data_IF_240267229588
#
_entry.id   IF_240267229588
#
_cell.length_a   1.000
_cell.length_b   1.000
_cell.length_c   1.000
_cell.angle_alpha   90.00
_cell.angle_beta   90.00
_cell.angle_gamma   90.00
#
_symmetry.space_group_name_H-M   'P 1'
#
loop_
_entity.id
_entity.type
_entity.pdbx_description
1 polymer ?
#
# COMPACT_ATOMS: atom_id res chain seq x y z
N UNK A 1 -1.58 -32.22 44.93
CA UNK A 1 -0.74 -32.43 43.48
C UNK A 1 -1.26 -31.21 43.00
N UNK A 2 -0.49 -29.92 43.30
CA UNK A 2 -1.24 -28.52 42.68
C UNK A 2 0.00 -27.98 42.00
N UNK A 3 1.38 -28.43 41.78
CA UNK A 3 2.09 -28.06 41.12
C UNK A 3 2.26 -27.64 39.65
N UNK A 4 1.89 -28.54 38.77
CA UNK A 4 1.73 -28.69 37.53
C UNK A 4 0.49 -28.25 36.62
N UNK A 5 -0.59 -27.43 37.21
CA UNK A 5 -1.27 -27.05 36.80
C UNK A 5 -0.94 -25.25 36.55
N UNK A 6 -0.77 -25.01 38.12
CA UNK A 6 0.05 -23.33 37.74
C UNK A 6 1.52 -23.12 37.20
N UNK A 7 1.91 -23.94 37.61
CA UNK A 7 3.24 -24.59 35.58
C UNK A 7 2.91 -24.12 34.52
N UNK A 8 1.49 -24.30 34.18
CA UNK A 8 1.09 -24.61 33.09
C UNK A 8 0.24 -23.62 32.61
N UNK A 9 -0.66 -22.68 33.64
CA UNK A 9 -1.71 -21.56 33.66
C UNK A 9 -0.23 -20.48 33.09
N UNK A 10 0.42 -20.67 34.03
CA UNK A 10 1.67 -19.26 34.16
C UNK A 10 2.33 -19.24 32.79
N UNK A 11 2.59 -20.58 32.27
CA UNK A 11 3.18 -20.18 30.51
C UNK A 11 2.47 -19.85 29.63
N UNK A 12 1.18 -20.50 29.46
CA UNK A 12 -0.15 -19.83 28.86
C UNK A 12 -0.25 -18.15 29.20
N UNK A 13 -0.38 -17.81 30.36
CA UNK A 13 -0.21 -16.34 30.86
C UNK A 13 0.80 -15.55 30.01
N UNK A 14 1.89 -15.80 30.03
CA UNK A 14 3.47 -15.22 29.27
C UNK A 14 3.40 -15.43 28.16
N UNK A 15 2.35 -16.44 27.41
CA UNK A 15 2.69 -16.95 25.83
C UNK A 15 1.43 -15.56 25.71
N UNK A 16 0.38 -15.66 26.25
CA UNK A 16 -0.46 -14.58 25.87
C UNK A 16 0.11 -13.16 26.14
N UNK A 17 0.72 -12.44 26.63
CA UNK A 17 1.43 -11.68 27.27
C UNK A 17 2.52 -11.66 26.02
N UNK A 18 2.89 -12.02 25.43
CA UNK A 18 3.97 -12.18 24.35
C UNK A 18 3.42 -11.81 23.00
N UNK A 19 2.51 -12.62 22.78
CA UNK A 19 1.12 -12.77 21.72
C UNK A 19 0.90 -11.25 21.49
N UNK A 20 0.20 -10.54 22.65
CA UNK A 20 -0.59 -9.27 22.97
C UNK A 20 0.92 -8.08 22.44
N UNK A 21 2.17 -8.60 22.40
CA UNK A 21 3.10 -7.79 22.68
C UNK A 21 3.76 -7.30 21.08
N UNK A 22 3.15 -8.91 20.39
CA UNK A 22 3.47 -9.18 19.17
C UNK A 22 2.25 -7.99 18.36
N UNK A 23 1.03 -8.30 18.41
CA UNK A 23 0.01 -7.31 17.83
C UNK A 23 0.34 -5.92 18.02
N UNK A 24 0.51 -5.42 19.20
CA UNK A 24 0.55 -3.88 19.38
C UNK A 24 2.08 -3.26 18.24
N UNK A 25 3.12 -4.29 18.17
CA UNK A 25 3.58 -3.52 17.20
C UNK A 25 3.01 -3.70 15.54
N UNK A 26 2.22 -4.62 15.45
CA UNK A 26 1.76 -5.11 13.93
C UNK A 26 0.68 -3.72 14.29
N UNK A 27 0.28 -3.76 15.14
CA UNK A 27 -0.75 -2.39 14.88
C UNK A 27 0.10 -0.82 14.77
N UNK A 28 0.76 -0.78 15.52
CA UNK A 28 1.77 0.46 15.46
C UNK A 28 2.43 0.65 13.84
N UNK A 29 2.94 -0.55 13.04
CA UNK A 29 3.50 -0.91 12.03
C UNK A 29 2.06 -0.55 10.96
N UNK A 30 1.38 -1.45 10.94
CA UNK A 30 0.39 -1.45 10.44
C UNK A 30 -0.73 -0.13 9.62
N UNK A 31 -0.95 0.78 10.80
CA UNK A 31 -1.27 1.19 11.17
C UNK A 31 -0.94 2.54 9.92
N UNK A 32 0.10 2.58 10.06
CA UNK A 32 1.52 3.49 9.13
C UNK A 32 1.65 3.18 7.55
N UNK A 33 1.61 1.87 7.46
CA UNK A 33 1.38 0.97 6.29
C UNK A 33 0.22 1.41 5.36
N UNK A 34 -0.90 1.07 6.37
CA UNK A 34 -1.99 1.35 5.58
C UNK A 34 -2.57 2.97 5.41
N UNK A 35 -2.27 3.64 6.18
CA UNK A 35 -2.23 5.29 5.97
C UNK A 35 -1.22 5.15 4.45
N UNK A 36 -0.14 4.75 4.88
CA UNK A 36 1.25 5.49 3.68
C UNK A 36 0.02 4.80 1.59
N UNK A 37 -0.13 3.47 2.66
CA UNK A 37 -0.99 3.07 1.23
C UNK A 37 -2.33 3.63 0.40
N UNK A 38 -2.94 4.26 1.57
CA UNK A 38 -4.11 4.89 0.89
C UNK A 38 -3.81 6.26 0.55
N UNK A 39 -2.78 6.81 0.81
CA UNK A 39 -2.39 8.11 0.18
C UNK A 39 -1.51 7.87 -0.80
N UNK A 40 -1.02 6.65 -1.26
CA UNK A 40 -0.64 6.40 -2.76
C UNK A 40 -1.23 6.07 -3.76
N UNK A 41 -2.26 5.13 -3.50
CA UNK A 41 -3.24 4.52 -4.00
C UNK A 41 -4.15 6.29 -4.74
N UNK A 42 -4.51 7.30 -4.04
CA UNK A 42 -5.03 8.54 -4.15
C UNK A 42 -4.32 9.36 -4.62
N UNK A 43 -3.20 8.99 -4.62
CA UNK A 43 -1.93 10.16 -5.49
C UNK A 43 -2.11 9.11 -6.67
N UNK A 44 -1.49 7.66 -6.71
CA UNK A 44 -1.19 7.92 -8.29
C UNK A 44 -2.79 7.67 -8.76
N UNK A 45 -3.99 7.23 -8.51
CA UNK A 45 -5.16 7.41 -8.84
C UNK A 45 -5.34 8.18 -9.80
N UNK A 46 -5.03 9.92 -9.19
CA UNK A 46 -5.13 11.18 -9.76
C UNK A 46 -3.76 11.43 -11.01
N UNK A 47 -2.96 10.69 -10.59
CA UNK A 47 -1.49 11.02 -11.12
C UNK A 47 -1.82 10.33 -13.16
N UNK A 48 -2.25 9.08 -12.71
CA UNK A 48 -3.20 8.25 -13.98
C UNK A 48 -3.94 8.42 -14.51
N UNK A 49 -4.62 9.59 -13.92
CA UNK A 49 -5.94 10.25 -14.48
C UNK A 49 -5.44 11.63 -15.28
N UNK A 50 -4.19 12.45 -14.91
CA UNK A 50 -3.45 13.30 -15.34
C UNK A 50 -2.87 13.11 -16.50
N UNK A 51 -2.05 11.80 -16.42
CA UNK A 51 -1.21 11.42 -17.59
C UNK A 51 -2.14 10.63 -18.69
N UNK A 52 -2.67 10.23 -17.95
CA UNK A 52 -4.10 9.36 -19.28
C UNK A 52 -5.25 10.99 -20.27
N UNK A 53 -5.16 12.16 -19.42
CA UNK A 53 -5.31 13.02 -20.35
C UNK A 53 -4.38 13.67 -21.16
N UNK A 54 -2.69 13.97 -20.63
CA UNK A 54 -1.56 14.18 -21.14
C UNK A 54 -1.70 13.02 -22.39
N UNK A 55 -2.07 11.86 -22.83
CA UNK A 55 -1.56 11.01 -23.16
C UNK A 55 -2.83 11.52 -25.06
N UNK A 56 -4.36 11.60 -24.16
CA UNK A 56 -5.33 11.62 -24.90
C UNK A 56 -4.94 12.99 -25.47
N UNK A 57 -4.79 14.17 -25.08
CA UNK A 57 -4.09 15.49 -25.60
C UNK A 57 -3.58 15.06 -26.78
N UNK A 58 -2.37 14.64 -26.48
CA UNK A 58 -1.05 14.32 -27.13
C UNK A 58 -1.62 13.06 -28.42
N UNK A 59 -2.40 12.18 -28.63
CA UNK A 59 -3.09 11.84 -29.67
C UNK A 59 -4.03 12.75 -30.06
N UNK A 60 -4.61 13.47 -29.23
CA UNK A 60 -5.38 14.45 -30.51
C UNK A 60 -4.84 15.68 -30.85
N UNK A 61 -3.76 15.97 -30.45
CA UNK A 61 -3.05 17.79 -31.07
C UNK A 61 -2.32 17.83 -30.49
N UNK A 62 -0.85 17.93 -31.72
CA UNK A 62 0.01 18.58 -31.49
C UNK A 62 0.41 20.17 -31.23
N UNK A 63 0.37 20.30 -30.15
CA UNK A 63 0.63 21.97 -29.10
C UNK A 63 0.40 22.42 -28.00
N UNK A 64 1.25 21.89 -26.91
CA UNK A 64 2.26 22.88 -26.12
C UNK A 64 2.62 21.91 -24.87
N UNK A 65 3.54 21.83 -24.89
CA UNK A 65 4.93 21.88 -23.93
C UNK A 65 5.48 23.20 -22.98
N UNK A 66 5.79 23.27 -22.00
CA UNK A 66 5.57 22.61 -20.60
C UNK A 66 5.86 23.06 -19.51
N UNK A 67 5.58 22.74 -18.14
CA UNK A 67 4.94 23.53 -16.87
C UNK A 67 6.27 22.98 -15.70
N UNK A 68 5.83 24.27 -14.36
CA UNK A 68 6.62 23.80 -13.56
C UNK A 68 8.07 24.07 -12.99
N UNK A 69 8.87 24.16 -11.76
CA UNK A 69 7.97 24.01 -10.67
C UNK A 69 8.78 25.06 -9.27
N UNK A 70 7.90 24.57 -8.08
CA UNK A 70 9.17 25.47 -7.26
C UNK A 70 9.84 24.27 -6.91
N UNK A 71 10.84 24.56 -5.42
CA UNK A 71 9.94 25.23 -3.70
C UNK A 71 11.05 25.80 -3.31
N UNK A 72 11.66 25.36 -1.87
CA UNK A 72 11.96 26.45 -1.15
C UNK A 72 13.26 25.93 -0.03
N UNK A 73 13.86 25.96 1.23
CA UNK A 73 12.99 25.86 2.56
C UNK A 73 14.65 26.73 3.47
N UNK A 74 14.39 26.69 4.83
CA UNK A 74 15.59 26.06 5.57
C UNK A 74 15.34 26.43 7.45
N UNK A 75 16.16 26.23 8.48
CA UNK A 75 15.45 26.17 9.56
C UNK A 75 16.84 26.05 10.75
N UNK A 76 16.64 25.84 11.62
CA UNK A 76 17.99 25.51 12.82
C UNK A 76 18.36 26.98 13.53
N UNK A 77 19.02 27.31 14.99
CA UNK A 77 19.77 26.08 15.91
C UNK A 77 19.18 26.39 17.17
N UNK A 78 20.91 25.96 17.91
CA UNK A 78 20.82 25.15 19.61
C UNK A 78 21.49 26.16 20.26
N UNK A 79 21.95 25.40 21.64
CA UNK A 79 21.54 24.77 22.98
C UNK A 79 22.10 25.02 24.18
N UNK A 80 22.62 25.25 24.89
CA UNK A 80 23.52 24.41 25.92
C UNK A 80 23.94 24.86 27.90
N UNK A 81 23.60 23.82 28.50
CA UNK A 81 25.05 23.46 29.33
C UNK A 81 25.25 24.44 30.46
N UNK A 82 26.13 24.16 31.73
CA UNK A 82 26.05 22.25 32.07
C UNK A 82 26.57 22.81 33.75
N UNK A 83 27.58 22.30 34.89
CA UNK A 83 27.07 21.55 36.39
C UNK A 83 28.14 21.62 37.57
N UNK A 84 28.05 21.34 38.20
CA UNK A 84 29.38 21.21 39.05
C UNK A 84 29.23 19.60 39.90
N UNK A 85 30.17 19.43 41.28
CA UNK A 85 30.27 18.05 42.03
C UNK A 85 30.68 18.06 43.28
N UNK A 86 31.08 17.21 44.33
CA UNK A 86 31.17 16.60 45.84
C UNK A 86 31.90 16.70 46.66
N UNK A 87 32.68 16.14 47.66
CA UNK A 87 31.98 15.09 48.57
C UNK A 87 32.71 15.07 50.02
N UNK A 88 33.19 14.43 50.83
CA UNK A 88 33.26 13.40 51.45
C UNK A 88 33.24 12.30 52.97
N UNK A 89 32.90 11.23 52.82
CA UNK A 89 33.24 10.27 54.05
C UNK A 89 33.80 10.55 55.35
N UNK A 90 33.61 9.88 56.59
CA UNK A 90 34.79 9.42 57.61
C UNK A 90 33.94 8.14 58.33
N UNK A 91 34.82 7.34 58.66
CA UNK A 91 35.12 5.61 59.56
C UNK A 91 35.31 4.86 60.90
N UNK A 92 35.32 4.10 60.97
CA UNK A 92 36.17 2.98 61.79
C UNK A 92 36.53 2.49 63.16
N UNK A 93 36.32 1.42 63.50
CA UNK A 93 36.43 1.24 65.38
C UNK A 93 35.64 -0.36 65.43
N UNK A 94 35.98 -1.38 64.78
CA UNK A 94 37.26 -2.67 65.07
C UNK A 94 37.31 -3.13 66.69
N UNK A 95 36.83 -4.39 66.04
CA UNK A 95 37.41 -5.51 67.31
C UNK A 95 36.99 -5.69 69.12
N UNK A 96 37.40 -7.08 69.19
CA UNK A 96 37.79 -8.41 69.39
C UNK A 96 37.53 -9.10 70.18
N UNK A 97 37.95 -10.43 69.66
CA UNK A 97 37.81 -11.65 70.97
C UNK A 97 36.27 -12.72 70.50
N UNK A 98 36.61 -13.88 69.76
CA UNK A 98 36.19 -15.23 69.73
C UNK A 98 36.69 -15.43 70.96
N UNK A 99 36.22 -16.79 71.59
CA UNK A 99 35.45 -17.89 71.31
C UNK A 99 35.29 -18.35 72.74
N UNK A 100 34.62 -19.78 72.35
CA UNK A 100 34.11 -21.00 73.04
C UNK A 100 33.20 -20.81 74.12
N UNK A 101 32.35 -20.87 74.31
CA UNK A 101 31.02 -20.93 74.84
C UNK A 101 29.91 -20.44 73.94
N UNK A 102 29.05 -20.96 73.23
CA UNK A 102 28.01 -22.57 73.23
C UNK A 102 27.78 -23.27 72.61
N UNK A 103 27.87 -24.13 71.69
CA UNK A 103 28.02 -24.90 70.49
C UNK A 103 27.18 -26.07 70.86
N UNK A 104 25.85 -25.48 71.89
CA UNK A 104 25.29 -26.97 72.03
C UNK A 104 23.54 -25.96 72.35
N UNK A 105 23.51 -24.95 71.76
CA UNK A 105 22.33 -24.00 71.49
C UNK A 105 21.88 -23.83 70.24
N UNK A 106 23.04 -23.30 69.46
CA UNK A 106 23.52 -22.88 67.80
C UNK A 106 22.09 -23.59 67.06
N UNK A 107 22.04 -25.01 67.14
CA UNK A 107 21.27 -25.43 65.95
C UNK A 107 19.51 -25.14 65.93
N UNK A 108 19.16 -25.34 66.71
CA UNK A 108 17.60 -24.42 67.26
C UNK A 108 17.51 -23.02 67.13
N UNK A 109 18.62 -21.90 67.67
CA UNK A 109 18.64 -21.21 66.88
C UNK A 109 18.98 -20.53 66.06
N UNK A 110 19.48 -21.19 64.92
CA UNK A 110 20.02 -20.94 63.67
C UNK A 110 18.78 -21.07 62.90
N UNK A 111 18.40 -22.30 63.09
CA UNK A 111 16.51 -22.70 62.55
C UNK A 111 15.80 -22.06 62.79
N UNK A 112 15.39 -21.09 64.35
CA UNK A 112 14.66 -20.46 64.48
C UNK A 112 14.94 -18.74 63.61
N UNK A 113 16.13 -18.43 63.58
CA UNK A 113 16.85 -17.28 62.84
C UNK A 113 16.21 -16.96 61.53
N UNK A 114 16.84 -18.64 60.93
CA UNK A 114 15.97 -18.81 59.26
C UNK A 114 15.02 -18.97 58.98
N UNK A 115 14.14 -19.31 60.14
CA UNK A 115 12.57 -19.58 60.19
C UNK A 115 12.00 -17.71 60.27
N UNK A 116 12.33 -17.08 60.69
CA UNK A 116 12.28 -15.47 61.06
C UNK A 116 12.84 -14.78 59.89
N UNK A 117 14.19 -15.05 59.27
CA UNK A 117 14.68 -14.47 57.77
C UNK A 117 13.63 -14.90 56.81
N UNK A 118 12.97 -16.01 56.76
CA UNK A 118 12.32 -16.20 55.69
C UNK A 118 10.92 -16.02 55.29
N UNK A 119 10.34 -15.95 56.82
CA UNK A 119 9.36 -14.94 57.29
C UNK A 119 9.33 -13.77 56.15
N UNK A 120 9.77 -12.75 56.92
CA UNK A 120 10.50 -11.23 56.48
C UNK A 120 10.58 -11.55 54.94
N UNK A 121 11.21 -12.71 54.86
CA UNK A 121 11.63 -12.69 52.98
C UNK A 121 10.07 -12.84 51.60
N UNK A 122 9.07 -14.25 52.79
CA UNK A 122 7.95 -14.00 52.21
C UNK A 122 6.52 -12.51 52.53
N UNK A 123 7.15 -12.10 53.79
CA UNK A 123 6.02 -10.56 53.72
C UNK A 123 6.48 -10.22 52.56
N UNK A 124 7.60 -9.76 52.26
CA UNK A 124 8.33 -8.84 51.24
C UNK A 124 8.14 -9.16 49.77
N UNK A 125 7.86 -10.96 49.85
CA UNK A 125 7.47 -11.18 48.47
C UNK A 125 6.09 -10.94 48.38
N UNK A 126 5.50 -11.01 49.03
CA UNK A 126 3.98 -10.75 49.43
C UNK A 126 3.44 -9.05 49.33
N UNK A 127 4.18 -8.27 49.48
CA UNK A 127 4.52 -7.05 49.63
C UNK A 127 4.53 -6.05 47.97
N UNK A 128 5.40 -6.91 47.03
CA UNK A 128 6.00 -7.14 46.05
C UNK A 128 4.66 -7.50 44.99
N UNK A 129 4.13 -8.83 45.43
CA UNK A 129 2.93 -9.36 44.40
C UNK A 129 1.99 -8.34 44.40
N UNK A 130 1.39 -7.54 45.77
CA UNK A 130 0.50 -7.19 45.99
C UNK A 130 0.72 -5.58 44.54
N UNK A 131 1.75 -5.09 45.20
CA UNK A 131 2.21 -3.91 43.89
C UNK A 131 1.87 -4.28 42.61
N UNK A 132 2.79 -5.67 42.01
CA UNK A 132 2.56 -5.87 40.57
C UNK A 132 1.12 -6.08 40.06
N UNK A 133 0.01 -6.80 41.30
CA UNK A 133 -1.56 -6.89 41.01
C UNK A 133 -1.92 -5.65 41.01
N UNK A 134 -1.92 -4.85 41.48
CA UNK A 134 -1.82 -3.50 41.62
C UNK A 134 -1.75 -2.38 40.36
N UNK A 135 -0.51 -2.42 39.77
CA UNK A 135 -0.63 -2.21 38.45
C UNK A 135 -0.31 -2.82 37.55
N UNK A 136 -1.03 -3.99 37.42
CA UNK A 136 -1.73 -4.94 36.46
C UNK A 136 -3.02 -4.35 36.74
N UNK A 137 -3.93 -4.22 37.26
CA UNK A 137 -5.07 -3.92 37.59
C UNK A 137 -5.25 -2.52 36.91
N UNK A 138 -4.10 -1.34 37.22
CA UNK A 138 -4.46 -0.12 37.11
C UNK A 138 -4.10 -0.04 35.18
N UNK A 139 -2.94 -1.11 34.79
CA UNK A 139 -2.51 -0.75 33.36
C UNK A 139 -3.60 -1.39 32.53
N UNK A 140 -4.23 -2.58 33.20
CA UNK A 140 -5.71 -3.16 32.23
C UNK A 140 -6.74 -2.43 32.43
N UNK A 141 -7.01 -1.71 33.12
CA UNK A 141 -8.22 -0.55 33.17
C UNK A 141 -7.95 0.52 32.52
N UNK A 142 -6.35 1.11 32.06
CA UNK A 142 -6.71 1.86 31.24
C UNK A 142 -6.42 1.39 29.81
N UNK A 143 -6.22 0.30 29.77
CA UNK A 143 -5.91 -0.53 28.28
C UNK A 143 -7.46 -0.31 27.83
N UNK A 144 -8.34 -0.72 28.74
CA UNK A 144 -9.60 -0.53 28.73
C UNK A 144 -10.57 0.31 28.26
N UNK A 145 -10.29 1.72 28.69
CA UNK A 145 -10.40 3.08 28.53
C UNK A 145 -10.30 3.17 27.56
N UNK A 146 -8.47 3.42 27.05
CA UNK A 146 -8.01 3.32 25.95
C UNK A 146 -9.41 3.26 24.82
N UNK A 147 -9.26 1.60 24.73
CA UNK A 147 -10.00 0.75 23.72
C UNK A 147 -11.12 1.26 23.65
N UNK A 148 -12.29 1.48 24.58
CA UNK A 148 -13.25 2.10 24.21
C UNK A 148 -13.81 3.46 24.00
N UNK A 149 -12.78 4.37 24.68
CA UNK A 149 -12.82 6.14 24.38
C UNK A 149 -12.48 6.46 23.38
N UNK A 150 -10.83 6.01 22.60
CA UNK A 150 -10.14 6.51 21.75
C UNK A 150 -10.52 5.29 20.69
N UNK A 151 -9.75 4.21 20.64
CA UNK A 151 -9.64 3.21 19.78
C UNK A 151 -10.98 2.72 18.72
N UNK A 152 -12.29 2.86 19.82
CA UNK A 152 -13.34 2.08 19.00
C UNK A 152 -14.03 3.27 17.92
N UNK A 153 -13.68 4.89 18.72
CA UNK A 153 -14.77 5.59 17.68
C UNK A 153 -13.26 6.00 16.53
N UNK A 154 -12.07 5.75 16.82
CA UNK A 154 -11.45 5.77 15.76
C UNK A 154 -11.50 5.05 14.42
N UNK A 155 -11.91 3.44 14.61
CA UNK A 155 -11.92 2.51 13.45
C UNK A 155 -13.72 2.78 13.18
N UNK A 156 -14.26 3.26 14.01
CA UNK A 156 -15.58 3.30 13.02
C UNK A 156 -15.72 4.30 12.46
N UNK A 157 -15.14 5.22 12.50
CA UNK A 157 -14.45 7.06 11.91
C UNK A 157 -13.74 6.45 10.50
N UNK A 158 -12.71 5.55 10.67
CA UNK A 158 -11.61 4.85 9.64
C UNK A 158 -12.99 3.75 8.36
N UNK A 159 -13.17 2.73 9.55
CA UNK A 159 -14.75 2.47 8.26
C UNK A 159 -15.88 3.29 7.48
N UNK A 160 -16.48 3.94 8.55
CA UNK A 160 -16.98 5.10 7.80
C UNK A 160 -16.30 6.27 6.32
N UNK A 161 -14.87 6.54 7.16
CA UNK A 161 -14.35 7.13 5.92
C UNK A 161 -14.04 6.52 4.32
N UNK A 162 -13.60 5.12 4.89
CA UNK A 162 -13.16 3.82 3.99
C UNK A 162 -14.96 4.23 2.78
N UNK A 163 -15.80 4.19 3.95
CA UNK A 163 -17.22 3.71 2.63
C UNK A 163 -17.56 4.85 1.99
N UNK A 164 -17.33 6.22 2.75
CA UNK A 164 -17.04 7.47 1.61
C UNK A 164 -16.80 7.16 1.33
N UNK A 165 -15.34 6.93 0.78
CA UNK A 165 -14.23 7.32 -0.38
C UNK A 165 -14.86 6.58 -1.59
N UNK A 166 -15.18 4.94 -0.98
CA UNK A 166 -15.59 4.22 -1.98
C UNK A 166 -16.90 4.70 -2.67
N UNK A 167 -17.66 5.31 -1.98
CA UNK A 167 -19.05 5.76 -2.79
C UNK A 167 -18.59 7.10 -3.71
N UNK A 168 -17.56 8.20 -3.46
CA UNK A 168 -17.06 8.75 -4.55
C UNK A 168 -16.57 7.97 -5.62
N UNK A 169 -15.73 6.96 -5.34
CA UNK A 169 -14.80 6.51 -5.98
C UNK A 169 -16.02 5.59 -7.74
N UNK A 170 -16.83 5.04 -6.37
CA UNK A 170 -18.28 4.41 -7.02
C UNK A 170 -18.75 5.36 -8.70
N UNK A 171 -19.08 6.52 -7.70
CA UNK A 171 -19.70 7.24 -8.52
C UNK A 171 -18.84 8.08 -9.47
N UNK A 172 -17.61 8.53 -9.22
CA UNK A 172 -16.96 8.46 -10.63
C UNK A 172 -16.37 7.65 -11.44
N UNK A 173 -16.12 6.49 -10.91
CA UNK A 173 -16.13 5.73 -11.89
C UNK A 173 -17.19 4.98 -12.88
N UNK A 174 -18.72 5.15 -12.59
CA UNK A 174 -19.94 4.63 -13.14
C UNK A 174 -19.58 6.03 -14.53
N UNK A 175 -19.78 7.16 -14.23
CA UNK A 175 -19.47 8.74 -14.98
C UNK A 175 -18.38 8.05 -16.09
N UNK A 176 -17.49 7.69 -15.50
CA UNK A 176 -16.55 6.84 -16.66
C UNK A 176 -16.95 6.22 -17.25
N UNK A 177 -17.19 4.75 -16.62
CA UNK A 177 -17.63 3.84 -17.31
C UNK A 177 -19.12 4.20 -18.72
N UNK A 178 -19.89 4.87 -18.26
CA UNK A 178 -20.77 5.36 -19.35
C UNK A 178 -20.56 6.37 -20.54
N UNK A 179 -18.91 6.93 -20.10
CA UNK A 179 -17.97 8.13 -21.29
C UNK A 179 -17.39 6.70 -22.20
N UNK A 180 -16.41 5.92 -21.36
CA UNK A 180 -15.84 5.05 -22.56
C UNK A 180 -17.13 4.10 -23.30
N UNK A 181 -17.97 3.87 -22.78
CA UNK A 181 -19.32 3.61 -23.78
C UNK A 181 -19.47 4.01 -24.96
N UNK A 182 -19.10 5.35 -25.20
CA UNK A 182 -19.01 6.08 -26.17
C UNK A 182 -17.95 6.10 -27.24
N UNK A 183 -16.76 5.65 -26.68
CA UNK A 183 -15.42 5.02 -27.29
C UNK A 183 -15.16 4.31 -28.45
N UNK A 184 -16.44 3.47 -28.50
CA UNK A 184 -16.93 2.10 -29.02
C UNK A 184 -17.61 3.04 -30.45
N UNK A 185 -17.76 4.26 -30.67
CA UNK A 185 -18.26 5.25 -31.89
C UNK A 185 -17.21 5.68 -32.70
N UNK A 186 -15.74 6.00 -32.10
CA UNK A 186 -15.15 6.53 -32.92
C UNK A 186 -14.23 5.98 -33.56
N UNK A 187 -14.23 6.04 -34.97
CA UNK A 187 -13.75 5.06 -36.05
C UNK A 187 -12.90 6.27 -36.58
N UNK A 188 -11.54 5.69 -36.80
CA UNK A 188 -10.21 6.24 -37.27
C UNK A 188 -9.34 5.62 -38.06
N UNK A 189 -9.89 4.30 -39.06
CA UNK A 189 -9.52 3.35 -39.55
C UNK A 189 -8.22 3.85 -40.43
N UNK A 190 -8.40 5.13 -40.80
CA UNK A 190 -7.31 5.06 -42.10
C UNK A 190 -6.38 6.00 -41.24
N UNK A 191 -6.11 6.77 -40.34
CA UNK A 191 -5.00 7.32 -39.83
C UNK A 191 -3.95 6.94 -39.95
N UNK A 192 -2.54 7.14 -40.78
CA UNK A 192 -1.45 6.88 -41.26
C UNK A 192 -0.64 7.94 -40.64
N UNK A 193 -0.82 8.55 -39.33
CA UNK A 193 -0.22 9.47 -38.95
C UNK A 193 0.98 8.68 -38.28
N UNK A 194 2.54 9.33 -38.60
CA UNK A 194 3.42 8.83 -37.85
C UNK A 194 3.47 8.44 -35.99
N UNK A 195 4.12 7.99 -35.32
CA UNK A 195 4.56 8.35 -34.07
C UNK A 195 5.48 9.14 -33.51
N UNK A 196 4.62 10.47 -33.14
CA UNK A 196 6.03 10.93 -32.53
C UNK A 196 6.64 10.47 -31.15
N UNK A 197 7.73 12.10 -30.95
CA UNK A 197 8.53 11.58 -29.63
C UNK A 197 7.81 11.30 -28.30
N UNK A 198 6.37 12.46 -28.31
CA UNK A 198 5.47 12.85 -27.78
C UNK A 198 4.04 11.99 -27.46
N UNK A 199 3.93 11.26 -28.26
CA UNK A 199 2.88 10.38 -28.26
C UNK A 199 3.89 8.93 -27.81
N UNK A 200 4.93 9.08 -27.81
CA UNK A 200 5.97 7.70 -27.17
C UNK A 200 6.41 8.02 -25.70
N UNK A 201 6.78 9.17 -25.46
CA UNK A 201 6.64 9.92 -24.10
C UNK A 201 5.55 9.48 -23.19
N UNK A 202 4.21 10.28 -23.58
CA UNK A 202 3.36 9.84 -23.34
C UNK A 202 2.54 8.68 -22.68
N UNK A 203 2.47 8.08 -23.89
CA UNK A 203 2.18 6.44 -24.03
C UNK A 203 3.31 5.73 -22.65
N UNK A 204 4.43 5.86 -22.48
CA UNK A 204 5.30 5.32 -21.46
C UNK A 204 5.43 5.97 -19.91
N UNK A 205 5.14 7.03 -20.27
CA UNK A 205 4.40 7.69 -19.13
C UNK A 205 3.16 7.22 -18.39
N UNK A 206 2.38 6.80 -19.34
CA UNK A 206 0.99 6.21 -18.89
C UNK A 206 0.93 4.92 -18.20
N UNK A 207 2.06 3.97 -19.31
CA UNK A 207 2.45 2.49 -18.76
C UNK A 207 3.05 2.48 -17.32
N UNK A 208 3.85 3.38 -17.13
CA UNK A 208 4.29 4.07 -15.62
C UNK A 208 3.49 3.86 -14.76
N UNK A 209 2.23 4.84 -14.86
CA UNK A 209 1.67 5.35 -13.73
C UNK A 209 0.55 4.31 -13.75
N UNK A 210 -0.01 3.69 -14.60
CA UNK A 210 -0.98 2.43 -14.36
C UNK A 210 -0.24 1.04 -13.62
N UNK A 211 1.14 1.16 -13.59
CA UNK A 211 1.60 0.28 -12.75
C UNK A 211 1.66 0.78 -11.39
N UNK A 212 2.02 1.67 -11.12
CA UNK A 212 2.25 2.29 -10.04
C UNK A 212 0.57 2.39 -8.99
N UNK A 213 -0.20 2.78 -10.10
CA UNK A 213 -1.64 2.70 -9.81
C UNK A 213 -1.89 1.46 -9.15
N UNK A 214 -1.69 -0.21 -10.22
CA UNK A 214 -2.40 -1.49 -9.53
C UNK A 214 -1.03 -1.82 -8.59
N UNK A 215 0.13 -0.88 -8.07
CA UNK A 215 0.57 -1.64 -6.83
C UNK A 215 -0.25 -0.86 -6.31
N UNK A 216 -0.35 0.32 -6.15
CA UNK A 216 -0.72 1.06 -5.08
C UNK A 216 -2.61 0.35 -4.51
N UNK A 217 -2.85 0.19 -4.92
CA UNK A 217 -3.99 -0.68 -5.35
C UNK A 217 -4.17 -1.87 -4.25
N UNK A 218 -2.83 -2.80 -4.89
CA UNK A 218 -2.82 -3.81 -4.30
C UNK A 218 -2.25 -3.56 -2.84
N UNK A 219 -1.39 -3.16 -2.79
CA UNK A 219 -0.82 -2.63 -1.35
C UNK A 219 -1.82 -1.72 -0.51
N UNK A 220 -3.12 -0.81 -0.38
CA UNK A 220 -4.09 -0.73 -0.19
C UNK A 220 -4.82 -1.71 0.53
N UNK A 221 -5.35 -2.70 -0.21
CA UNK A 221 -6.22 -3.50 0.14
C UNK A 221 -5.52 -4.60 0.83
N UNK A 222 -4.08 -5.28 0.73
CA UNK A 222 -3.52 -5.89 1.96
C UNK A 222 -3.43 -5.47 3.13
N UNK A 223 -2.92 -4.01 3.35
CA UNK A 223 -2.83 -3.11 4.46
C UNK A 223 -3.31 -3.19 5.03
N UNK A 224 -4.73 -2.85 4.67
CA UNK A 224 -6.14 -3.09 5.06
C UNK A 224 -6.24 -4.52 5.64
N UNK A 225 -6.05 -5.12 5.05
CA UNK A 225 -6.49 -6.45 5.57
C UNK A 225 -5.53 -6.91 6.87
N UNK A 226 -4.08 -6.83 6.41
CA UNK A 226 -3.57 -6.69 7.33
C UNK A 226 -3.19 -6.08 8.92
N UNK A 227 -4.20 -4.62 8.77
CA UNK A 227 -4.02 -3.90 9.90
C UNK A 227 -5.58 -4.26 10.72
N UNK A 228 -6.69 -5.05 9.75
CA UNK A 228 -7.83 -5.38 10.64
C UNK A 228 -7.36 -6.50 11.37
N UNK A 229 -6.69 -7.58 10.43
CA UNK A 229 -6.05 -8.69 11.19
C UNK A 229 -5.26 -8.52 12.18
N UNK A 230 -4.49 -7.54 12.66
CA UNK A 230 -3.65 -7.34 14.00
C UNK A 230 -4.44 -6.54 15.07
N UNK A 231 -5.65 -5.79 14.45
CA UNK A 231 -7.09 -5.08 15.61
C UNK A 231 -7.12 -6.24 15.72
N UNK A 232 -7.96 -6.85 15.25
CA UNK A 232 -8.88 -8.34 15.95
C UNK A 232 -7.99 -9.15 16.73
N UNK A 233 -7.07 -9.90 15.66
CA UNK A 233 -6.10 -10.59 16.69
C UNK A 233 -5.50 -9.89 17.91
N UNK A 234 -5.24 -8.56 17.78
CA UNK A 234 -5.66 -7.91 19.78
C UNK A 234 -6.57 -7.76 20.50
N UNK A 235 -7.18 -7.55 19.86
CA UNK A 235 -8.57 -8.11 20.76
C UNK A 235 -9.20 -9.27 21.21
N UNK A 236 -8.89 -9.91 20.38
CA UNK A 236 -8.99 -11.67 21.04
C UNK A 236 -8.07 -11.93 21.89
N UNK A 237 -7.05 -11.51 22.04
CA UNK A 237 -5.93 -11.77 23.13
C UNK A 237 -6.50 -10.85 24.53
N UNK A 238 -7.00 -9.63 23.98
CA UNK A 238 -7.21 -8.91 25.40
C UNK A 238 -8.30 -9.49 26.57
N UNK A 239 -7.93 -8.81 27.85
CA UNK A 239 -8.84 -9.51 29.23
C UNK A 239 -10.08 -9.50 28.77
N UNK A 240 -10.76 -10.73 28.59
CA UNK A 240 -11.89 -10.89 28.31
C UNK A 240 -12.47 -12.72 29.42
N UNK A 241 -11.74 -13.01 30.49
CA UNK A 241 -11.73 -14.15 30.98
C UNK A 241 -10.85 -14.57 32.34
N UNK A 242 -11.03 -13.08 32.74
CA UNK A 242 -10.41 -13.72 34.28
C UNK A 242 -11.23 -13.50 35.30
N UNK A 243 -12.76 -12.68 35.42
CA UNK A 243 -14.02 -13.23 36.32
C UNK A 243 -15.39 -13.50 35.19
N UNK A 244 -15.40 -14.23 34.54
CA UNK A 244 -16.54 -14.89 34.67
C UNK A 244 -17.30 -16.18 35.58
N UNK A 245 -18.22 -15.59 35.96
CA UNK A 245 -19.21 -16.45 36.73
C UNK A 245 -20.20 -16.71 35.65
N UNK A 246 -20.36 -18.44 35.09
CA UNK A 246 -21.23 -18.74 33.65
C UNK A 246 -22.44 -18.06 33.83
N UNK A 247 -22.86 -17.90 35.25
CA UNK A 247 -24.61 -17.17 34.94
C UNK A 247 -25.03 -16.03 34.45
N UNK A 248 -23.35 -14.92 34.39
CA UNK A 248 -23.37 -13.52 34.17
C UNK A 248 -23.56 -13.07 33.08
N UNK A 249 -25.34 -12.76 32.36
CA UNK A 249 -25.08 -12.66 30.86
C UNK A 249 -24.72 -11.75 30.48
N UNK A 250 -24.44 -10.19 31.36
CA UNK A 250 -24.44 -9.30 31.11
C UNK A 250 -23.49 -8.31 30.52
N UNK A 251 -22.35 -9.30 30.46
CA UNK A 251 -21.21 -8.48 29.89
C UNK A 251 -20.98 -9.06 28.49
N UNK A 252 -21.76 -8.01 27.11
CA UNK A 252 -22.17 -8.00 26.12
C UNK A 252 -20.39 -8.16 25.33
N UNK A 253 -20.30 -9.35 24.41
CA UNK A 253 -18.56 -9.20 23.82
C UNK A 253 -18.48 -7.45 23.28
N UNK A 254 -17.74 -6.93 23.90
CA UNK A 254 -17.68 -5.35 23.24
C UNK A 254 -17.87 -5.17 21.86
N UNK A 255 -18.94 -3.79 21.25
CA UNK A 255 -18.81 -3.16 20.63
C UNK A 255 -18.13 -3.09 19.37
N UNK A 256 -16.66 -2.86 19.98
CA UNK A 256 -15.24 -2.91 19.16
C UNK A 256 -14.96 -4.18 18.68
N UNK A 257 -15.20 -4.99 19.73
CA UNK A 257 -14.91 -6.57 19.01
C UNK A 257 -16.14 -7.27 17.71
N UNK A 258 -16.73 -6.84 17.73
CA UNK A 258 -18.08 -6.78 16.85
C UNK A 258 -17.61 -5.78 15.88
N UNK A 259 -17.64 -4.77 15.93
CA UNK A 259 -17.22 -4.16 14.59
C UNK A 259 -16.11 -4.59 13.84
N UNK A 260 -14.73 -5.02 14.24
CA UNK A 260 -13.23 -5.77 14.00
C UNK A 260 -13.24 -6.91 13.38
N UNK A 261 -14.44 -7.80 13.70
CA UNK A 261 -14.96 -9.03 13.32
C UNK A 261 -15.67 -9.05 12.06
N UNK A 262 -16.90 -8.07 12.03
CA UNK A 262 -17.47 -7.71 10.85
C UNK A 262 -16.53 -7.04 9.90
N UNK A 263 -16.01 -6.31 10.04
CA UNK A 263 -14.82 -5.25 9.09
C UNK A 263 -13.86 -6.33 8.59
N UNK A 264 -13.25 -7.06 9.66
CA UNK A 264 -12.15 -8.07 8.65
C UNK A 264 -13.46 -9.05 7.63
N UNK A 265 -14.22 -9.57 8.10
CA UNK A 265 -14.84 -10.37 7.24
C UNK A 265 -15.69 -9.78 6.01
N UNK A 266 -15.79 -8.51 6.39
CA UNK A 266 -16.61 -7.42 4.61
C UNK A 266 -14.72 -6.96 3.57
N UNK A 267 -13.22 -7.31 4.46
CA UNK A 267 -12.03 -6.98 3.93
C UNK A 267 -11.65 -8.22 3.02
N UNK A 268 -12.29 -9.53 3.86
CA UNK A 268 -11.99 -10.92 3.27
C UNK A 268 -13.17 -11.31 1.98
N UNK A 269 -14.47 -10.65 1.93
CA UNK A 269 -15.35 -11.01 0.57
C UNK A 269 -15.00 -9.95 -0.48
N UNK A 270 -14.56 -8.89 -0.15
CA UNK A 270 -14.51 -8.07 -1.71
C UNK A 270 -13.73 -8.63 -2.58
N UNK A 271 -14.05 -8.15 -3.66
CA UNK A 271 -13.17 -8.96 -4.90
C UNK A 271 -12.27 -8.22 -5.43
N UNK A 272 -11.17 -8.57 -4.68
CA UNK A 272 -9.86 -7.34 -4.73
C UNK A 272 -9.05 -7.86 -6.20
N UNK A 273 -9.03 -9.36 -6.29
CA UNK A 273 -8.76 -10.19 -7.52
C UNK A 273 -9.47 -9.55 -9.07
N UNK A 274 -10.15 -9.42 -8.98
CA UNK A 274 -11.61 -8.78 -9.76
C UNK A 274 -10.61 -7.60 -10.46
N UNK A 275 -11.01 -6.72 -9.28
CA UNK A 275 -10.10 -5.08 -9.81
C UNK A 275 -8.85 -4.88 -9.92
N UNK A 276 -8.12 -6.18 -9.46
CA UNK A 276 -6.58 -6.39 -9.54
C UNK A 276 -6.06 -6.31 -11.24
N UNK A 277 -6.88 -7.50 -11.42
CA UNK A 277 -6.58 -7.80 -12.99
C UNK A 277 -7.30 -7.30 -13.98
N UNK A 278 -8.46 -6.48 -13.65
CA UNK A 278 -8.96 -5.54 -14.15
C UNK A 278 -7.84 -4.40 -14.85
N UNK A 279 -7.29 -3.83 -13.86
CA UNK A 279 -6.21 -2.61 -13.99
C UNK A 279 -5.27 -3.45 -14.76
N UNK A 280 -4.68 -4.60 -14.10
CA UNK A 280 -3.49 -5.21 -15.20
C UNK A 280 -3.38 -5.85 -16.47
N UNK A 281 -4.81 -5.62 -16.69
CA UNK A 281 -5.46 -6.14 -18.23
C UNK A 281 -5.16 -4.89 -19.13
N UNK A 282 -5.61 -3.82 -18.38
CA UNK A 282 -5.05 -2.64 -19.44
C UNK A 282 -3.39 -2.06 -18.67
N UNK A 283 -2.79 -2.51 -18.24
CA UNK A 283 -1.39 -1.79 -18.39
C UNK A 283 -1.15 -2.98 -19.34
N UNK A 284 -1.39 -4.09 -19.35
CA UNK A 284 -1.19 -5.04 -20.82
C UNK A 284 -1.23 -4.45 -22.01
N UNK A 285 -2.59 -4.04 -21.97
CA UNK A 285 -3.44 -3.35 -23.10
C UNK A 285 -2.39 -2.15 -23.50
N UNK A 286 -2.43 -1.29 -22.29
CA UNK A 286 -0.59 0.11 -23.00
C UNK A 286 0.36 -0.40 -23.21
N UNK A 287 1.17 -1.36 -22.63
CA UNK A 287 2.26 -2.20 -23.32
C UNK A 287 2.48 -2.95 -24.13
N UNK A 288 1.27 -3.46 -24.69
CA UNK A 288 1.04 -3.64 -26.32
C UNK A 288 1.35 -2.69 -27.15
N UNK A 289 1.07 -1.65 -27.06
CA UNK A 289 0.90 0.14 -27.83
C UNK A 289 2.44 0.24 -27.84
N UNK A 290 3.29 0.44 -26.47
CA UNK A 290 4.52 1.08 -26.52
C UNK A 290 5.67 -0.18 -27.28
N UNK A 291 5.24 -1.57 -27.24
CA UNK A 291 6.22 -2.15 -28.22
C UNK A 291 5.75 -1.79 -29.74
N UNK A 292 4.57 -1.57 -30.20
CA UNK A 292 4.19 -1.33 -31.25
C UNK A 292 5.01 -0.09 -32.04
N UNK A 293 4.92 1.21 -30.95
CA UNK A 293 5.42 1.91 -30.98
C UNK A 293 7.06 2.11 -31.26
N UNK A 294 7.40 1.17 -30.44
CA UNK A 294 8.72 0.84 -30.62
C UNK A 294 9.46 -0.09 -32.03
N UNK A 295 8.41 -0.74 -32.68
CA UNK A 295 8.82 -1.03 -33.59
C UNK A 295 8.54 -0.35 -34.97
N UNK A 296 7.01 0.31 -35.10
CA UNK A 296 7.46 1.77 -35.95
C UNK A 296 8.48 2.12 -35.91
N UNK A 297 9.18 2.55 -35.09
CA UNK A 297 10.67 3.72 -34.85
C UNK A 297 11.74 2.91 -35.43
N UNK A 298 12.00 1.63 -35.48
CA UNK A 298 12.47 0.73 -36.07
C UNK A 298 12.46 0.73 -37.53
N UNK A 299 11.14 0.42 -37.95
CA UNK A 299 11.26 0.47 -39.49
C UNK A 299 11.10 2.16 -40.14
N UNK A 300 11.29 2.82 -39.49
CA UNK A 300 11.12 4.59 -39.66
C UNK A 300 12.87 4.58 -39.95
N UNK A 301 13.87 4.50 -38.98
CA UNK A 301 14.93 3.86 -39.11
C UNK A 301 15.61 3.56 -40.08
N UNK A 302 15.19 2.33 -40.85
CA UNK A 302 15.59 1.51 -41.60
C UNK A 302 14.62 2.19 -42.91
N UNK A 303 13.70 3.08 -43.12
CA UNK A 303 13.32 3.63 -44.36
C UNK A 303 14.11 4.83 -44.63
N UNK A 304 14.31 5.83 -43.43
CA UNK A 304 15.37 6.72 -43.48
C UNK A 304 16.70 6.27 -43.85
N UNK A 305 17.86 5.06 -43.79
CA UNK A 305 18.73 4.59 -43.84
C UNK A 305 18.72 4.67 -45.55
N UNK A 306 18.19 3.40 -45.41
CA UNK A 306 17.86 3.68 -47.49
C UNK A 306 17.84 4.74 -47.84
N UNK A 307 16.67 5.94 -47.18
CA UNK A 307 16.71 6.76 -48.49
C UNK A 307 18.26 7.91 -48.77
N UNK A 308 18.65 7.89 -46.73
CA UNK A 308 19.78 8.25 -47.47
C UNK A 308 20.49 8.00 -47.86
N UNK A 309 21.21 6.81 -48.16
CA UNK A 309 21.83 6.12 -49.47
C UNK A 309 21.30 6.27 -50.89
N UNK A 310 19.84 6.05 -51.24
CA UNK A 310 19.73 6.53 -52.08
C UNK A 310 20.26 8.36 -52.80
N UNK A 311 19.91 9.09 -51.83
CA UNK A 311 20.16 10.52 -52.05
C UNK A 311 21.67 10.34 -52.38
N UNK A 312 22.30 9.59 -51.70
CA UNK A 312 23.97 9.95 -51.58
C UNK A 312 24.12 9.41 -53.03
N UNK A 313 23.93 8.32 -53.35
CA UNK A 313 23.98 7.48 -54.70
C UNK A 313 23.33 8.70 -56.15
N UNK A 314 22.38 9.11 -55.87
CA UNK A 314 21.97 9.80 -56.76
C UNK A 314 22.48 11.17 -56.69
N UNK A 315 23.20 11.85 -56.06
CA UNK A 315 24.22 12.72 -55.61
C UNK A 315 25.53 12.60 -56.64
N UNK A 316 25.82 11.28 -56.50
CA UNK A 316 27.21 10.73 -57.11
C UNK A 316 27.06 10.55 -58.45
N UNK A 317 25.51 9.94 -58.82
CA UNK A 317 25.27 9.39 -60.51
C UNK A 317 25.17 11.34 -60.76
N UNK A 318 24.58 11.92 -60.48
CA UNK A 318 24.39 13.54 -60.88
C UNK A 318 25.75 14.00 -61.23
N UNK A 319 26.23 13.94 -60.57
CA UNK A 319 28.32 14.62 -60.42
C UNK A 319 29.23 13.80 -61.74
N UNK A 320 28.37 12.65 -62.36
CA UNK A 320 28.91 11.59 -63.03
C UNK A 320 28.03 12.53 -64.96
N UNK A 321 27.43 12.93 -64.43
CA UNK A 321 26.91 13.94 -66.06
C UNK A 321 27.18 14.93 -66.75
N UNK A 322 28.40 15.27 -65.51
CA UNK A 322 29.51 16.62 -66.05
C UNK A 322 30.93 16.33 -66.37
N UNK A 323 31.06 14.97 -66.69
CA UNK A 323 31.85 14.67 -67.18
C UNK A 323 32.25 13.58 -68.46
N UNK A 324 32.60 14.09 -69.61
CA UNK A 324 32.50 13.39 -70.77
C UNK A 324 32.78 11.20 -70.74
N UNK A 325 33.55 11.08 -70.05
CA UNK A 325 34.17 10.26 -69.93
C UNK A 325 33.51 8.95 -69.69
N UNK A 326 33.09 8.28 -70.74
CA UNK A 326 32.77 6.57 -70.62
C UNK A 326 31.29 6.43 -70.27
N UNK A 327 30.46 5.80 -71.34
CA UNK A 327 29.14 6.03 -71.35
C UNK A 327 28.74 4.68 -71.00
N UNK A 328 29.16 3.78 -70.14
CA UNK A 328 29.11 2.14 -69.87
C UNK A 328 28.92 2.68 -68.07
N UNK A 329 30.10 2.96 -67.53
CA UNK A 329 30.01 2.83 -65.88
C UNK A 329 28.73 3.92 -65.58
N UNK A 330 28.10 4.66 -66.53
CA UNK A 330 27.09 5.24 -66.10
C UNK A 330 25.79 4.59 -66.16
N UNK A 331 25.69 4.15 -66.59
CA UNK A 331 25.04 2.72 -66.92
C UNK A 331 24.38 2.00 -65.86
N UNK A 332 25.31 1.62 -65.04
CA UNK A 332 25.49 0.81 -64.40
C UNK A 332 25.36 1.48 -63.07
N UNK A 333 25.60 2.74 -62.84
CA UNK A 333 26.04 3.21 -61.65
C UNK A 333 24.28 3.77 -61.84
N UNK A 334 23.42 4.37 -62.81
CA UNK A 334 22.08 4.57 -63.09
C UNK A 334 21.07 3.05 -62.80
N UNK A 335 21.32 1.81 -63.03
CA UNK A 335 20.93 0.81 -62.35
C UNK A 335 21.13 0.31 -61.08
N UNK A 336 21.88 1.03 -60.18
CA UNK A 336 22.35 0.69 -59.23
C UNK A 336 21.63 1.94 -58.17
N UNK A 337 21.35 2.88 -58.98
CA UNK A 337 19.81 4.20 -58.41
C UNK A 337 18.93 3.39 -58.60
N UNK A 338 18.22 2.92 -59.96
CA UNK A 338 16.82 2.83 -59.67
C UNK A 338 16.25 1.32 -59.02
N UNK A 339 17.52 0.63 -58.31
CA UNK A 339 17.59 -0.32 -57.56
C UNK A 339 17.00 -0.05 -56.19
N UNK A 340 17.85 0.73 -56.03
CA UNK A 340 17.94 1.68 -54.51
C UNK A 340 16.32 2.34 -54.37
N UNK A 341 15.95 3.18 -55.22
CA UNK A 341 14.88 3.99 -55.36
C UNK A 341 13.74 2.64 -55.39
N UNK A 342 13.36 1.93 -55.82
CA UNK A 342 12.58 0.75 -55.73
C UNK A 342 12.64 0.61 -53.91
N UNK A 343 13.64 -0.07 -53.66
CA UNK A 343 14.13 -0.53 -52.14
C UNK A 343 13.49 0.57 -51.35
N UNK A 344 13.66 1.70 -51.84
CA UNK A 344 13.68 2.93 -50.76
C UNK A 344 12.10 3.30 -50.72
N UNK A 345 11.18 2.95 -51.73
CA UNK A 345 9.57 2.85 -51.68
C UNK A 345 8.80 1.95 -51.30
N UNK A 346 9.69 0.55 -50.99
CA UNK A 346 9.55 -0.84 -50.65
C UNK A 346 9.23 -0.14 -48.84
N UNK A 347 10.71 0.34 -48.26
CA UNK A 347 10.64 -0.01 -46.71
C UNK A 347 9.81 1.63 -46.53
N UNK A 348 9.49 2.37 -47.51
CA UNK A 348 8.49 3.64 -46.98
C UNK A 348 7.15 3.24 -47.24
N UNK A 349 6.80 2.08 -47.91
CA UNK A 349 5.38 1.30 -47.77
C UNK A 349 5.26 0.87 -46.38
N UNK A 350 6.57 -0.21 -46.00
CA UNK A 350 6.82 -0.52 -44.85
C UNK A 350 6.48 0.03 -43.48
N UNK A 351 7.00 1.13 -43.53
CA UNK A 351 6.40 2.15 -42.55
C UNK A 351 5.56 2.75 -42.47
N UNK A 352 4.96 3.19 -43.46
CA UNK A 352 3.44 3.96 -43.62
C UNK A 352 2.49 2.98 -43.26
N UNK A 353 2.79 1.56 -43.69
CA UNK A 353 1.62 0.57 -43.38
C UNK A 353 1.97 0.42 -41.08
N UNK A 354 3.45 0.13 -41.08
CA UNK A 354 3.47 0.20 -39.28
C UNK A 354 2.97 1.14 -38.89
N UNK A 355 2.73 2.52 -39.24
CA UNK A 355 2.58 3.91 -38.77
C UNK A 355 0.48 3.45 -38.40
N UNK A 356 -0.04 2.97 -39.42
CA UNK A 356 -1.28 2.96 -39.47
C UNK A 356 -1.21 1.30 -38.57
N UNK A 357 -0.57 0.49 -38.57
CA UNK A 357 -1.14 -0.35 -37.52
C UNK A 357 -0.72 0.11 -36.22
N UNK A 358 -0.15 0.74 -36.02
CA UNK A 358 0.24 1.59 -34.41
C UNK A 358 -1.17 2.59 -34.02
N UNK A 359 -1.82 3.40 -35.27
CA UNK A 359 -2.53 4.16 -34.80
C UNK A 359 -3.91 3.31 -34.65
N UNK A 360 -4.21 2.50 -35.75
CA UNK A 360 -5.74 2.01 -35.24
C UNK A 360 -5.29 0.56 -33.86
N UNK A 361 -4.15 -0.01 -33.87
CA UNK A 361 -3.85 -0.72 -32.60
C UNK A 361 -4.12 -0.15 -31.16
N UNK A 362 -3.52 1.14 -30.77
CA UNK A 362 -3.92 2.28 -29.70
C UNK A 362 -5.23 2.43 -29.87
N UNK A 363 -5.98 2.72 -31.02
CA UNK A 363 -7.80 2.98 -30.86
C UNK A 363 -8.35 1.88 -30.13
N UNK A 364 -8.23 0.60 -30.65
CA UNK A 364 -8.87 -0.67 -30.25
C UNK A 364 -8.19 -1.20 -29.01
N UNK A 365 -7.12 -0.83 -28.58
CA UNK A 365 -6.71 -1.37 -27.22
C UNK A 365 -7.21 -0.01 -26.12
N UNK A 366 -7.73 1.20 -26.48
CA UNK A 366 -7.90 1.80 -25.79
C UNK A 366 -10.10 1.10 -25.53
N UNK A 367 -10.80 1.26 -26.45
CA UNK A 367 -11.67 0.96 -26.74
C UNK A 367 -12.32 -0.16 -26.29
N UNK A 368 -11.59 -1.10 -25.62
CA UNK A 368 -11.33 -2.56 -25.58
C UNK A 368 -11.00 -2.74 -23.78
N UNK A 369 -9.65 -1.80 -23.71
CA UNK A 369 -9.08 -1.57 -22.24
C UNK A 369 -9.66 -0.61 -21.16
N UNK A 370 -10.28 0.61 -21.82
CA UNK A 370 -11.18 1.27 -21.00
C UNK A 370 -12.21 0.89 -20.29
N UNK A 371 -13.68 0.15 -20.95
CA UNK A 371 -14.82 -0.57 -20.40
C UNK A 371 -14.32 -1.74 -19.60
N UNK A 372 -13.54 -2.50 -19.65
CA UNK A 372 -13.10 -3.02 -18.99
C UNK A 372 -12.52 -3.36 -17.35
N UNK A 373 -11.52 -2.24 -17.50
CA UNK A 373 -11.02 -1.54 -16.07
C UNK A 373 -12.12 -0.55 -15.33
N UNK A 374 -12.75 0.29 -16.17
CA UNK A 374 -13.93 1.01 -15.29
C UNK A 374 -15.22 0.29 -14.58
N UNK A 375 -15.44 -1.10 -15.60
CA UNK A 375 -16.29 -1.97 -14.99
C UNK A 375 -16.20 -2.40 -13.92
N UNK A 376 -15.02 -2.61 -14.03
CA UNK A 376 -14.24 -4.10 -12.60
C UNK A 376 -14.00 -2.83 -11.37
N UNK A 377 -13.22 -1.82 -11.87
CA UNK A 377 -13.45 -0.56 -10.32
C UNK A 377 -15.20 -0.34 -9.84
N UNK A 378 -15.72 -0.29 -10.33
CA UNK A 378 -17.44 0.23 -10.57
C UNK A 378 -17.87 -1.22 -9.56
N UNK A 379 -17.39 -2.21 -10.11
CA UNK A 379 -18.32 -3.14 -8.99
C UNK A 379 -17.66 -3.53 -8.34
N UNK A 380 -16.02 -3.53 -7.97
CA UNK A 380 -15.50 -3.45 -6.78
C UNK A 380 -16.00 -2.50 -5.40
N UNK A 381 -16.13 -1.28 -6.40
CA UNK A 381 -16.57 -0.16 -5.68
C UNK A 381 -17.76 0.28 -5.15
N UNK A 382 -19.00 -0.72 -5.75
CA UNK A 382 -20.05 -0.89 -5.40
C UNK A 382 -20.15 -1.68 -4.20
N UNK A 383 -19.61 -2.92 -4.02
CA UNK A 383 -19.05 -4.14 -3.43
C UNK A 383 -18.76 -3.27 -2.02
N UNK A 384 -17.82 -2.47 -1.88
CA UNK A 384 -16.63 -2.01 -1.06
C UNK A 384 -18.13 -1.21 -0.13
N UNK A 385 -18.53 0.03 -0.82
CA UNK A 385 -19.70 0.65 -0.34
C UNK A 385 -20.94 0.03 0.67
N UNK A 386 -21.56 -1.81 -0.40
CA UNK A 386 -22.04 -2.35 0.43
C UNK A 386 -21.77 -2.71 1.52
N UNK A 387 -20.31 -2.77 1.55
CA UNK A 387 -19.64 -4.27 2.49
C UNK A 387 -19.40 -3.17 4.38
N UNK A 388 -18.70 -2.25 3.60
CA UNK A 388 -18.85 -0.92 5.05
C UNK A 388 -19.94 -0.73 5.12
N UNK A 389 -20.77 -0.16 4.62
CA UNK A 389 -21.81 0.26 4.77
C UNK A 389 -22.61 -1.11 5.81
N UNK A 390 -22.61 -2.20 5.55
CA UNK A 390 -23.33 -2.53 6.71
C UNK A 390 -22.70 -2.86 7.94
N UNK A 391 -21.29 -3.05 7.87
CA UNK A 391 -20.62 -2.73 9.14
C UNK A 391 -21.16 -1.56 9.91
N UNK A 392 -21.21 -0.50 9.37
CA UNK A 392 -21.29 0.86 9.83
C UNK A 392 -22.99 1.26 10.39
N UNK A 393 -23.92 0.43 9.76
CA UNK A 393 -25.42 0.37 9.76
C UNK A 393 -25.46 -0.42 11.01
N UNK A 394 -24.89 -1.56 11.15
CA UNK A 394 -25.22 -2.38 12.37
C UNK A 394 -24.63 -1.91 13.43
N UNK A 395 -23.48 -1.02 13.53
CA UNK A 395 -23.49 -0.61 15.30
C UNK A 395 -24.51 0.89 15.44
N UNK A 396 -25.11 1.36 14.10
CA UNK A 396 -25.97 2.38 15.31
C UNK A 396 -27.09 1.18 15.09
N UNK A 397 -27.78 0.38 14.75
CA UNK A 397 -28.68 -0.14 15.02
C UNK A 397 -28.53 -0.90 16.64
N UNK A 398 -26.85 -1.61 16.69
CA UNK A 398 -27.00 -1.77 17.91
C UNK A 398 -26.81 -0.75 19.02
N UNK A 399 -26.25 0.46 18.85
CA UNK A 399 -26.30 2.22 19.14
C UNK A 399 -28.05 1.68 19.98
N UNK A 400 -28.37 1.93 18.69
CA UNK A 400 -30.39 2.76 19.32
C UNK A 400 -30.86 1.12 19.85
N UNK A 401 -30.25 -0.33 20.02
CA UNK A 401 -31.25 -1.44 21.33
C UNK A 401 -30.74 -0.81 22.56
N UNK A 402 -29.15 -0.69 22.32
CA UNK A 402 -28.58 -0.33 24.37
C UNK A 402 -29.61 1.11 24.68
N UNK A 403 -29.48 1.79 23.68
CA UNK A 403 -30.22 3.04 24.21
C UNK A 403 -31.72 3.60 24.35
N UNK A 404 -32.58 2.46 23.76
CA UNK A 404 -33.67 1.71 24.52
C UNK A 404 -33.76 0.89 25.71
N UNK A 405 -33.02 -0.11 25.98
CA UNK A 405 -32.90 -1.00 27.31
C UNK A 405 -32.35 0.50 28.30
N UNK A 406 -31.81 1.27 27.96
CA UNK A 406 -31.27 2.30 29.03
C UNK A 406 -32.08 3.15 29.47
N UNK A 407 -33.43 3.44 28.64
CA UNK A 407 -34.63 4.24 28.85
C UNK A 407 -36.09 3.45 29.72
N UNK A 408 -35.40 1.95 29.83
CA UNK A 408 -36.35 1.31 30.64
C UNK A 408 -36.23 0.50 31.62
N UNK A 409 -34.88 1.08 32.24
CA UNK A 409 -34.12 0.71 33.44
C UNK A 409 -34.33 2.16 34.63
#
# INVERSE_FOLDING_TARGET
MGCCHSGLESKEAVSRCKARRRYMRQLSEGRRAFAAAHSLYLHFLRSTGAVLLQFADSEAHLQKDSPSPAPPPRARPLPPSPPPQPPPERTRGEKEKRLSLLRRQEANGVEYLKIEKNKRDIERLESKLMVYCQAIESTSSEIIRLRESELFPQLLDLVNGLMCMWRSMYECHQVQTHIVQQLQYLNNPSSTIPTSDLHRETTLQLEAEVERWHSSFCRLVTSQRDYINAVTGWLRLSPFQYHHNPLDKTYRNPEVYALCEEWHLAVDRVPDKVASEGIKSFLTVIHAVVVQQAEEQKQKKISESVFKELEKRSKELRSCYGDHSSRSPVMEKKAKVDALKTRAEEERIKHQKSCGITRAMTLNNLQTGFPNVFQAMTGFASICVQAFGSVCNRQVSLNRVVGLDRRLT
#
